data_IF_163235707891
#
_entry.id   IF_163235707891
#
_cell.length_a   1.000
_cell.length_b   1.000
_cell.length_c   1.000
_cell.angle_alpha   90.00
_cell.angle_beta   90.00
_cell.angle_gamma   90.00
#
_symmetry.space_group_name_H-M   'P 1'
#
loop_
_entity.id
_entity.type
_entity.pdbx_description
1 polymer ?
#
# COMPACT_ATOMS: atom_id res chain seq x y z
N UNK A 1 -1.06 11.57 9.50
CA UNK A 1 -2.46 12.12 8.27
C UNK A 1 -3.36 12.61 9.29
N UNK A 2 -3.71 13.61 8.18
CA UNK A 2 -4.89 14.62 8.55
C UNK A 2 -6.26 13.85 8.42
N UNK A 3 -6.24 13.69 9.59
CA UNK A 3 -7.60 13.10 9.99
C UNK A 3 -8.84 13.88 9.16
N UNK A 4 -8.93 15.42 9.71
CA UNK A 4 -9.75 16.14 9.35
C UNK A 4 -9.54 15.90 7.69
N UNK A 5 -8.91 15.77 6.54
CA UNK A 5 -8.63 15.75 4.86
C UNK A 5 -9.93 14.68 4.82
N UNK A 6 -9.25 13.31 5.58
CA UNK A 6 -10.10 11.99 5.22
C UNK A 6 -11.69 12.39 5.63
N UNK A 7 -11.75 13.03 6.98
CA UNK A 7 -13.27 12.98 6.67
C UNK A 7 -14.30 14.01 5.90
N UNK A 8 -13.71 14.83 5.54
CA UNK A 8 -14.24 15.42 4.39
C UNK A 8 -14.78 14.80 2.93
N UNK A 9 -15.95 15.19 2.88
CA UNK A 9 -16.62 14.41 1.97
C UNK A 9 -16.76 12.87 1.48
N UNK A 10 -17.33 12.50 2.86
CA UNK A 10 -17.18 11.12 2.47
C UNK A 10 -18.44 10.16 2.18
N UNK A 11 -17.95 10.24 0.96
CA UNK A 11 -19.60 9.68 -0.05
C UNK A 11 -18.49 8.41 -0.66
N UNK A 12 -19.79 7.62 -1.46
CA UNK A 12 -19.49 6.48 -1.49
C UNK A 12 -18.37 6.08 -2.20
N UNK A 13 -17.59 7.01 -3.30
CA UNK A 13 -16.04 6.61 -4.11
C UNK A 13 -15.73 6.65 -3.14
N UNK A 14 -15.58 7.50 -1.87
CA UNK A 14 -14.04 7.87 -1.22
C UNK A 14 -14.28 6.47 0.16
N UNK A 15 -14.51 6.11 -0.05
CA UNK A 15 -14.89 4.94 1.23
C UNK A 15 -13.46 3.83 1.74
N UNK A 16 -12.64 3.57 0.65
CA UNK A 16 -10.89 3.28 0.39
C UNK A 16 -10.51 3.91 1.56
N UNK A 17 -10.78 5.49 2.10
CA UNK A 17 -9.97 6.22 3.02
C UNK A 17 -9.98 5.70 4.44
N UNK A 18 -10.82 4.94 4.46
CA UNK A 18 -11.47 4.40 6.28
C UNK A 18 -10.57 3.19 6.11
N UNK A 19 -10.09 2.66 4.92
CA UNK A 19 -9.45 1.36 5.30
C UNK A 19 -7.96 1.83 5.54
N UNK A 20 -7.49 0.82 6.88
CA UNK A 20 -6.35 1.13 7.49
C UNK A 20 -5.04 0.81 6.73
N UNK A 21 -5.47 -0.23 6.04
CA UNK A 21 -4.06 -0.82 5.00
C UNK A 21 -4.02 0.79 3.90
N UNK A 22 -4.60 1.20 3.82
CA UNK A 22 -4.57 2.07 2.80
C UNK A 22 -3.97 3.28 3.44
N UNK A 23 -3.98 4.05 4.61
CA UNK A 23 -3.44 4.84 5.73
C UNK A 23 -2.33 4.07 5.69
N UNK A 24 -1.83 3.16 6.11
CA UNK A 24 -0.23 2.85 6.31
C UNK A 24 0.22 2.89 4.97
N UNK A 25 -0.36 2.13 3.62
CA UNK A 25 0.73 2.40 2.53
C UNK A 25 0.79 3.82 2.30
N UNK A 26 0.12 4.48 3.15
CA UNK A 26 0.47 6.62 2.26
C UNK A 26 1.62 6.61 3.49
N UNK A 27 1.52 6.31 4.81
CA UNK A 27 2.51 6.99 5.73
C UNK A 27 3.66 6.21 5.09
N UNK A 28 3.80 4.66 4.72
CA UNK A 28 4.69 4.11 3.81
C UNK A 28 5.45 4.91 3.07
N UNK A 29 4.82 4.95 1.93
CA UNK A 29 5.23 5.60 1.19
C UNK A 29 5.93 7.22 1.48
N UNK A 30 5.38 8.08 2.49
CA UNK A 30 6.33 9.05 3.13
C UNK A 30 7.51 8.69 3.68
N UNK A 31 7.15 7.72 4.78
CA UNK A 31 8.41 7.47 5.19
C UNK A 31 9.46 6.95 4.11
N UNK A 32 9.27 6.25 3.40
CA UNK A 32 10.31 6.01 2.44
C UNK A 32 10.80 7.64 1.15
N UNK A 33 10.02 8.14 0.93
CA UNK A 33 10.38 9.51 0.55
C UNK A 33 11.46 10.56 1.46
N UNK A 34 11.22 10.30 2.54
CA UNK A 34 11.92 11.18 3.62
C UNK A 34 13.32 10.31 3.47
N UNK A 35 13.11 8.95 3.86
CA UNK A 35 14.58 8.24 3.70
C UNK A 35 15.09 8.53 2.81
N UNK A 36 14.64 8.18 1.38
CA UNK A 36 15.44 8.22 0.03
C UNK A 36 16.01 9.66 -0.41
N UNK A 37 15.26 11.06 0.37
CA UNK A 37 15.39 12.27 0.26
C UNK A 37 17.02 12.56 0.89
N UNK A 38 17.40 11.93 2.00
CA UNK A 38 18.50 11.53 2.70
C UNK A 38 19.64 11.38 2.00
N UNK A 39 19.51 10.31 1.29
CA UNK A 39 20.73 9.13 0.67
C UNK A 39 21.15 9.99 -0.49
N UNK A 40 22.66 10.48 -0.02
CA UNK A 40 22.90 11.02 -0.94
C UNK A 40 23.70 9.93 -1.76
N UNK A 41 23.89 10.61 -3.10
CA UNK A 41 24.37 9.99 -3.86
C UNK A 41 23.23 8.66 -4.66
N UNK A 42 22.68 8.89 -4.48
CA UNK A 42 21.78 7.75 -5.00
C UNK A 42 21.21 7.91 -6.12
N UNK A 43 21.05 7.72 -7.43
CA UNK A 43 20.76 7.93 -8.64
C UNK A 43 19.18 7.50 -8.80
N UNK A 44 18.69 8.66 -9.81
CA UNK A 44 17.12 9.57 -9.30
C UNK A 44 16.59 8.19 -9.71
N UNK A 45 17.28 7.10 -10.85
CA UNK A 45 16.60 6.00 -11.71
C UNK A 45 16.11 4.96 -10.53
N UNK A 46 16.76 4.81 -9.71
CA UNK A 46 16.78 3.97 -8.43
C UNK A 46 15.78 4.27 -7.82
N UNK A 47 15.79 5.66 -6.87
CA UNK A 47 14.91 6.56 -5.94
C UNK A 47 13.19 6.47 -6.64
N UNK A 48 13.25 6.40 -7.69
CA UNK A 48 12.03 6.81 -8.62
C UNK A 48 11.48 5.38 -8.61
N UNK A 49 12.14 4.07 -8.62
CA UNK A 49 11.70 2.88 -8.75
C UNK A 49 11.15 2.54 -7.55
N UNK A 50 11.59 2.53 -6.64
CA UNK A 50 11.60 2.07 -4.92
C UNK A 50 9.95 2.98 -5.00
N UNK A 51 10.55 4.30 -4.96
CA UNK A 51 9.10 5.26 -4.68
C UNK A 51 7.69 5.22 -5.36
N UNK A 52 8.00 4.02 -6.68
CA UNK A 52 6.85 3.88 -7.13
C UNK A 52 6.23 2.89 -7.37
N UNK A 53 6.95 1.92 -6.58
CA UNK A 53 6.90 0.88 -6.03
C UNK A 53 5.82 0.97 -4.39
N UNK A 54 6.18 1.49 -3.78
CA UNK A 54 5.43 2.06 -2.79
C UNK A 54 4.45 2.91 -3.26
N UNK A 55 4.42 3.85 -4.08
CA UNK A 55 3.25 4.42 -4.51
C UNK A 55 2.15 3.45 -5.10
N UNK A 56 2.27 2.50 -5.97
CA UNK A 56 1.77 1.45 -6.60
C UNK A 56 0.86 0.71 -4.86
N UNK A 57 1.37 0.54 -4.44
CA UNK A 57 0.23 -0.06 -2.59
C UNK A 57 -0.80 0.44 -2.68
N UNK A 58 -0.48 1.95 -2.86
CA UNK A 58 -2.15 2.85 -2.48
C UNK A 58 -2.85 2.88 -3.39
N UNK A 59 -2.00 3.26 -4.64
CA UNK A 59 -2.71 3.64 -5.61
C UNK A 59 -4.02 2.47 -5.89
N UNK A 60 -3.39 0.76 -6.07
CA UNK A 60 -4.26 0.15 -6.79
C UNK A 60 -4.98 -0.46 -5.76
N UNK A 61 -5.04 0.10 -4.50
CA UNK A 61 -5.75 -0.41 -3.32
C UNK A 61 -7.07 0.45 -3.75
N UNK A 62 -6.92 1.93 -4.11
CA UNK A 62 -7.92 2.79 -4.03
C UNK A 62 -8.64 2.54 -5.34
N UNK A 63 -7.98 2.27 -6.45
CA UNK A 63 -8.31 1.93 -7.72
C UNK A 63 -9.28 0.38 -7.50
N UNK A 64 -8.79 -0.82 -7.00
CA UNK A 64 -9.56 -1.59 -6.56
C UNK A 64 -10.79 -1.33 -5.95
N UNK A 65 -10.71 -0.51 -5.23
CA UNK A 65 -12.13 -0.17 -4.21
C UNK A 65 -13.29 0.27 -4.98
N UNK A 66 -12.36 1.47 -5.76
CA UNK A 66 -13.37 2.18 -6.61
C UNK A 66 -14.18 1.41 -8.25
N UNK A 67 -13.59 0.02 -8.59
CA UNK A 67 -14.38 -0.60 -9.41
C UNK A 67 -15.44 -1.25 -9.11
N UNK A 68 -15.70 -0.81 -7.60
CA UNK A 68 -16.85 -1.55 -7.30
C UNK A 68 -17.15 -3.18 -7.59
N UNK A 69 -16.02 -3.88 -7.83
CA UNK A 69 -16.78 -5.36 -8.18
C UNK A 69 -16.18 -5.98 -7.19
N UNK A 70 -16.45 -6.98 -6.68
CA UNK A 70 -15.57 -8.00 -5.63
C UNK A 70 -14.46 -8.60 -6.74
N UNK A 71 -14.51 -9.02 -7.71
CA UNK A 71 -13.61 -9.80 -8.52
C UNK A 71 -12.26 -9.11 -8.71
N UNK A 72 -12.51 -7.61 -9.11
CA UNK A 72 -11.38 -6.46 -9.76
C UNK A 72 -10.76 -6.03 -8.60
N UNK A 73 -11.50 -6.06 -7.44
CA UNK A 73 -10.74 -5.64 -6.02
C UNK A 73 -10.01 -6.25 -6.05
N UNK A 74 -10.25 -8.00 -5.90
CA UNK A 74 -9.16 -8.98 -5.62
C UNK A 74 -8.08 -8.78 -6.37
N UNK A 75 -8.11 -8.97 -7.86
CA UNK A 75 -7.34 -8.47 -8.61
C UNK A 75 -6.01 -7.23 -8.21
N UNK A 76 -6.79 -6.00 -7.63
CA UNK A 76 -6.04 -4.96 -7.71
C UNK A 76 -4.95 -4.62 -6.44
N UNK A 77 -6.14 -5.72 -5.43
CA UNK A 77 -5.12 -6.45 -4.29
C UNK A 77 -3.78 -7.03 -4.29
N UNK A 78 -3.84 -8.15 -5.48
CA UNK A 78 -2.56 -9.01 -5.52
C UNK A 78 -1.92 -7.87 -6.19
N UNK A 79 -2.20 -6.58 -7.14
CA UNK A 79 -1.04 -5.80 -7.92
C UNK A 79 -0.61 -5.42 -6.39
N UNK A 80 -1.23 -4.92 -5.76
CA UNK A 80 -0.51 -4.28 -4.62
C UNK A 80 0.23 -5.15 -3.66
N UNK A 81 0.17 -6.34 -3.43
CA UNK A 81 1.04 -7.17 -2.98
C UNK A 81 2.29 -7.92 -3.61
N UNK A 82 1.92 -7.43 -5.23
CA UNK A 82 3.19 -7.88 -6.38
C UNK A 82 3.81 -6.28 -5.90
N UNK A 83 3.12 -5.30 -5.85
CA UNK A 83 4.03 -3.91 -5.34
C UNK A 83 5.08 -3.81 -4.18
N UNK A 84 4.31 -4.81 -3.04
CA UNK A 84 4.82 -4.83 -1.33
C UNK A 84 6.27 -5.74 -1.98
N UNK A 85 6.01 -7.01 -2.53
CA UNK A 85 6.97 -7.40 -2.58
C UNK A 85 8.10 -6.98 -3.29
N UNK A 86 8.06 -6.24 -4.51
CA UNK A 86 8.94 -5.87 -5.32
C UNK A 86 9.08 -4.30 -4.15
N UNK A 87 8.80 -3.92 -3.65
CA UNK A 87 9.28 -2.56 -2.48
C UNK A 87 10.36 -3.19 -1.62
N UNK A 88 9.60 -4.39 -0.80
CA UNK A 88 10.51 -4.88 -0.04
C UNK A 88 12.25 -5.69 -0.75
N UNK A 89 12.15 -6.01 -1.70
CA UNK A 89 12.93 -6.68 -2.50
C UNK A 89 14.15 -5.46 -2.56
N UNK A 90 13.69 -4.03 -2.94
CA UNK A 90 14.49 -3.04 -3.42
C UNK A 90 15.20 -2.23 -2.35
N UNK A 91 13.94 -2.52 -0.98
CA UNK A 91 14.78 -1.83 -0.07
C UNK A 91 15.66 -2.62 1.04
N UNK A 92 15.67 -3.72 0.78
CA UNK A 92 16.58 -5.09 1.12
C UNK A 92 17.69 -4.41 0.30
N UNK A 93 17.66 -4.55 -1.16
CA UNK A 93 18.83 -4.07 -1.99
C UNK A 93 19.59 -2.91 -1.31
N UNK A 94 19.01 -1.97 -1.08
CA UNK A 94 19.66 -0.71 -0.18
C UNK A 94 20.34 -0.61 0.43
N UNK A 95 19.52 -1.52 1.67
CA UNK A 95 20.71 -2.02 3.20
C UNK A 95 21.60 -2.92 2.73
N UNK A 96 21.85 -3.73 1.75
CA UNK A 96 23.21 -4.68 1.50
C UNK A 96 23.88 -4.02 1.12
N UNK A 97 23.78 -2.93 -0.06
CA UNK A 97 24.36 -1.77 -0.78
C UNK A 97 24.99 -0.47 0.56
N UNK A 98 24.63 -0.89 1.39
CA UNK A 98 25.20 0.09 2.57
C UNK A 98 24.40 1.87 2.86
N UNK A 99 23.21 1.93 1.86
CA UNK A 99 22.67 2.91 1.77
C UNK A 99 21.57 3.56 2.19
N UNK A 100 21.12 2.34 3.43
CA UNK A 100 20.50 2.96 4.52
C UNK A 100 21.08 1.99 5.67
N UNK A 101 20.31 2.50 6.78
CA UNK A 101 21.20 1.69 8.05
C UNK A 101 20.46 0.59 8.15
N UNK A 102 20.66 -0.34 9.21
CA UNK A 102 19.79 -1.08 9.51
C UNK A 102 18.59 -0.53 10.26
N UNK A 103 18.72 0.37 10.99
CA UNK A 103 17.74 1.23 12.04
C UNK A 103 16.93 1.36 10.99
N UNK A 104 16.83 2.25 9.97
CA UNK A 104 15.96 2.54 8.86
C UNK A 104 14.81 1.32 8.37
N UNK A 105 15.95 0.40 7.78
CA UNK A 105 15.43 -0.74 7.46
C UNK A 105 14.16 -1.26 8.35
N UNK A 106 14.88 -1.68 9.61
CA UNK A 106 13.70 -2.23 10.73
C UNK A 106 12.87 -1.52 10.92
N UNK A 107 12.49 0.12 10.97
CA UNK A 107 11.43 0.47 10.93
C UNK A 107 10.80 0.29 9.58
N UNK A 108 11.33 0.38 8.30
CA UNK A 108 10.66 -0.39 7.27
C UNK A 108 10.05 -1.31 7.06
N UNK A 109 10.82 -2.74 7.99
CA UNK A 109 10.24 -3.80 7.55
C UNK A 109 8.86 -3.88 8.29
N UNK A 110 9.18 -3.50 9.60
CA UNK A 110 7.61 -3.07 10.47
C UNK A 110 6.58 -2.16 10.16
N UNK A 111 7.03 -1.74 9.26
CA UNK A 111 5.93 -0.47 8.58
C UNK A 111 5.40 -1.99 7.42
N UNK A 112 6.25 -2.33 6.96
CA UNK A 112 5.82 -2.99 5.79
C UNK A 112 4.94 -4.56 5.94
N UNK A 113 5.62 -5.23 6.80
CA UNK A 113 5.17 -6.82 7.42
C UNK A 113 3.81 -5.78 7.46
N UNK A 114 3.02 -5.19 8.53
CA UNK A 114 1.38 -4.46 9.22
C UNK A 114 0.77 -4.51 7.33
N UNK A 115 1.39 -3.80 6.45
CA UNK A 115 0.23 -3.68 5.49
C UNK A 115 0.34 -4.81 4.47
N UNK A 116 1.63 -6.20 4.50
CA UNK A 116 1.30 -7.23 3.73
C UNK A 116 0.60 -7.56 3.91
N UNK A 117 0.29 -7.91 5.98
CA UNK A 117 -0.70 -8.72 6.55
C UNK A 117 -1.69 -8.71 5.94
N UNK A 118 -2.41 -6.85 6.61
CA UNK A 118 -3.46 -6.50 6.09
C UNK A 118 -3.54 -7.14 4.67
N UNK A 119 -3.10 -6.48 3.62
CA UNK A 119 -3.47 -7.14 2.09
C UNK A 119 -3.56 -8.30 1.68
N UNK A 120 -2.91 -9.50 2.48
CA UNK A 120 -3.53 -11.40 2.63
C UNK A 120 -4.53 -11.22 3.33
N UNK A 121 -5.28 -10.14 4.35
CA UNK A 121 -6.22 -10.67 5.01
C UNK A 121 -7.51 -10.52 3.99
N UNK A 122 -7.42 -8.99 3.63
CA UNK A 122 -8.12 -7.94 2.14
C UNK A 122 -8.98 -9.45 1.56
N UNK A 123 -7.70 -9.69 0.91
CA UNK A 123 -7.70 -10.58 -0.49
C UNK A 123 -8.44 -12.01 0.11
N UNK A 124 -8.24 -12.48 1.04
CA UNK A 124 -8.74 -13.34 1.86
C UNK A 124 -10.34 -13.16 2.02
N UNK A 125 -10.38 -12.32 2.66
CA UNK A 125 -11.87 -11.64 3.09
C UNK A 125 -12.73 -11.61 1.45
N UNK A 126 -12.34 -10.99 0.77
CA UNK A 126 -12.59 -10.61 -0.83
C UNK A 126 -12.98 -12.08 -1.07
N UNK A 127 -12.25 -12.87 -1.36
CA UNK A 127 -11.76 -14.25 -2.09
C UNK A 127 -13.19 -15.04 -1.15
N UNK A 128 -13.36 -15.32 -0.28
CA UNK A 128 -14.25 -15.33 0.82
C UNK A 128 -15.69 -15.35 0.32
N UNK A 129 -15.90 -13.52 0.60
CA UNK A 129 -17.59 -12.90 -0.36
C UNK A 129 -17.61 -13.24 -1.86
N UNK A 130 -16.92 -13.78 -2.68
CA UNK A 130 -16.81 -13.84 -3.75
C UNK A 130 -17.46 -15.14 -4.40
N UNK A 131 -17.31 -16.25 -3.10
CA UNK A 131 -17.57 -17.78 -3.50
C UNK A 131 -18.72 -18.07 -2.61
N UNK A 132 -19.32 -17.04 -1.78
CA UNK A 132 -20.75 -16.89 -1.62
C UNK A 132 -21.25 -16.55 -2.16
N UNK A 133 -21.09 -15.56 -3.36
CA UNK A 133 -21.78 -15.06 -4.18
C UNK A 133 -21.97 -13.75 -4.17
N UNK A 134 -21.69 -13.06 -3.36
CA UNK A 134 -21.72 -11.97 -2.43
C UNK A 134 -21.28 -10.71 -4.02
N UNK A 135 -21.46 -9.71 -3.83
CA UNK A 135 -21.47 -8.75 -5.07
C UNK A 135 -21.32 -7.89 -4.43
N UNK A 136 -20.45 -6.66 -4.99
CA UNK A 136 -20.11 -4.78 -4.26
C UNK A 136 -21.56 -4.16 -3.42
N UNK A 137 -21.10 -4.14 -2.42
CA UNK A 137 -22.39 -3.71 -1.66
C UNK A 137 -22.16 -2.48 -0.33
N UNK A 138 -22.86 -1.90 0.38
CA UNK A 138 -22.85 -0.97 1.04
C UNK A 138 -21.55 -1.24 2.07
N UNK A 139 -21.42 -2.46 2.21
CA UNK A 139 -20.00 -2.48 3.49
C UNK A 139 -18.96 -2.13 2.37
N UNK A 140 -18.81 -2.20 1.08
CA UNK A 140 -17.35 -1.46 0.48
C UNK A 140 -17.81 -0.60 0.53
N UNK A 141 -18.58 0.42 0.56
CA UNK A 141 -18.63 1.96 0.46
C UNK A 141 -18.22 2.64 1.36
N UNK A 142 -18.01 2.08 2.46
CA UNK A 142 -17.68 3.17 3.87
C UNK A 142 -16.12 3.28 3.96
#
# INVERSE_FOLDING_TARGET
>A
MDDEVLERNKDLNRGFRKLRVWREAIDLYAFEKKVLGEVKGLPFKIRDQVLDSAFSISSNLSEGYCRRSIKEYIQFVNVALGSCGENYSQFYALLKSGEISQEVFDEFDKRHYGIENKLINLAKSLSKKMKTGQDWNSDYKI
#
